data_IF_380357305648
#
_entry.id   IF_380357305648
#
_cell.length_a   1.000
_cell.length_b   1.000
_cell.length_c   1.000
_cell.angle_alpha   90.00
_cell.angle_beta   90.00
_cell.angle_gamma   90.00
#
_symmetry.space_group_name_H-M   'P 1'
#
loop_
_entity.id
_entity.type
_entity.pdbx_description
1 polymer ?
#
# COMPACT_ATOMS: atom_id res chain seq x y z
N UNK A 1 24.38 -4.65 11.23
CA UNK A 1 23.44 -5.00 9.95
C UNK A 1 21.96 -4.71 10.72
N UNK A 2 20.88 -4.10 10.35
CA UNK A 2 19.80 -3.85 11.00
C UNK A 2 18.99 -4.85 10.13
N UNK A 3 18.31 -5.33 11.33
CA UNK A 3 17.44 -6.82 11.09
C UNK A 3 16.66 -6.51 9.87
N UNK A 4 16.72 -7.35 8.90
CA UNK A 4 15.61 -6.80 7.56
C UNK A 4 14.28 -7.79 8.09
N UNK A 5 13.96 -8.72 7.22
CA UNK A 5 12.88 -9.62 7.24
C UNK A 5 13.30 -10.82 7.77
N UNK A 6 12.25 -11.23 8.60
CA UNK A 6 12.97 -12.22 9.86
C UNK A 6 13.37 -13.63 8.81
N UNK A 7 14.00 -13.89 9.89
CA UNK A 7 15.03 -15.67 9.50
C UNK A 7 13.82 -16.24 9.45
N UNK A 8 14.03 -17.82 9.12
CA UNK A 8 12.87 -19.06 8.86
C UNK A 8 12.39 -19.07 10.01
N UNK A 9 13.02 -18.72 11.13
CA UNK A 9 12.54 -19.25 12.56
C UNK A 9 11.49 -18.48 12.98
N UNK A 10 10.80 -17.37 11.99
CA UNK A 10 10.29 -16.23 12.76
C UNK A 10 8.94 -15.77 12.01
N UNK A 11 8.81 -16.75 10.14
CA UNK A 11 8.21 -16.58 9.65
C UNK A 11 7.01 -18.01 9.32
N UNK A 12 6.49 -18.07 9.25
CA UNK A 12 4.94 -19.31 8.98
C UNK A 12 5.04 -18.92 7.14
N UNK A 13 4.44 -20.35 7.23
CA UNK A 13 4.00 -20.83 5.91
C UNK A 13 2.22 -19.92 5.89
N UNK A 14 2.20 -18.79 5.10
CA UNK A 14 0.96 -18.50 4.82
C UNK A 14 -0.21 -18.77 3.64
N UNK A 15 0.60 -19.40 2.43
CA UNK A 15 -0.51 -19.99 1.41
C UNK A 15 0.60 -21.21 0.45
N UNK A 16 -0.08 -22.06 0.26
CA UNK A 16 0.64 -22.88 -1.04
C UNK A 16 -0.40 -22.57 -2.36
N UNK A 17 0.70 -22.50 -3.23
CA UNK A 17 0.48 -22.86 -4.64
C UNK A 17 0.09 -23.83 -5.42
N UNK A 18 -1.03 -24.80 -5.67
CA UNK A 18 -2.03 -26.03 -5.69
C UNK A 18 -2.13 -25.97 -7.00
N UNK A 19 -1.22 -27.30 -7.61
CA UNK A 19 -2.01 -27.28 -9.22
C UNK A 19 -2.02 -28.92 -9.24
N UNK A 20 -3.27 -29.54 -9.62
CA UNK A 20 -3.79 -30.45 -9.74
C UNK A 20 -3.38 -31.13 -8.59
N UNK A 21 -3.59 -30.81 -7.08
CA UNK A 21 -3.21 -31.44 -5.80
C UNK A 21 -1.98 -31.50 -5.52
N UNK A 22 -1.13 -31.27 -6.14
CA UNK A 22 0.40 -31.16 -6.13
C UNK A 22 0.74 -29.85 -5.86
N UNK A 23 1.62 -29.58 -4.44
CA UNK A 23 1.98 -28.26 -3.93
C UNK A 23 3.08 -27.77 -4.85
N UNK A 24 2.79 -26.59 -6.01
CA UNK A 24 4.02 -26.56 -6.29
C UNK A 24 4.60 -25.75 -6.04
N UNK A 25 4.19 -24.56 -5.14
CA UNK A 25 5.14 -23.22 -4.01
C UNK A 25 4.77 -23.50 -2.65
N UNK A 26 5.46 -22.59 -1.88
CA UNK A 26 4.95 -22.35 -0.42
C UNK A 26 5.21 -20.64 -0.15
N UNK A 27 4.17 -19.92 0.59
CA UNK A 27 4.03 -18.47 0.76
C UNK A 27 4.60 -18.48 1.91
N UNK A 28 5.77 -18.20 2.72
CA UNK A 28 6.29 -18.05 4.06
C UNK A 28 6.04 -16.41 4.19
N UNK A 29 6.01 -16.29 5.43
CA UNK A 29 5.84 -14.65 5.96
C UNK A 29 5.02 -14.41 7.23
N UNK A 30 4.96 -13.11 7.21
CA UNK A 30 4.51 -12.21 8.85
C UNK A 30 3.03 -11.61 8.40
N UNK A 31 2.45 -11.50 9.29
CA UNK A 31 0.91 -11.51 9.23
C UNK A 31 0.22 -10.94 10.85
N UNK A 32 -0.61 -10.00 10.42
CA UNK A 32 -1.31 -9.31 11.87
C UNK A 32 -2.28 -8.82 11.66
N UNK A 33 -3.46 -9.21 12.48
CA UNK A 33 -4.63 -8.17 12.62
C UNK A 33 -5.13 -7.74 13.84
N UNK A 34 -5.55 -6.24 13.80
CA UNK A 34 -4.96 -5.72 14.69
C UNK A 34 -6.59 -4.90 15.11
N UNK A 35 -7.35 -4.85 16.23
CA UNK A 35 -8.42 -4.62 17.00
C UNK A 35 -8.48 -2.81 16.82
N UNK A 36 -9.65 -2.24 16.80
CA UNK A 36 -9.64 -0.84 16.98
C UNK A 36 -8.47 0.09 17.21
N UNK A 37 -7.93 -0.35 18.71
CA UNK A 37 -7.40 -0.05 19.85
C UNK A 37 -5.45 -0.37 19.41
N UNK A 38 -5.68 -0.98 18.26
CA UNK A 38 -4.32 -1.55 18.15
C UNK A 38 -3.68 -2.55 18.29
N UNK A 39 -4.62 -3.05 19.11
CA UNK A 39 -4.10 -4.65 20.40
C UNK A 39 -4.20 -5.55 19.02
N UNK A 40 -3.07 -6.46 19.02
CA UNK A 40 -3.44 -7.58 18.46
C UNK A 40 -4.10 -8.73 18.42
N UNK A 41 -5.11 -9.01 17.74
CA UNK A 41 -5.93 -10.13 17.76
C UNK A 41 -5.90 -11.16 17.01
N UNK A 42 -5.07 -11.39 15.63
CA UNK A 42 -4.19 -12.30 15.06
C UNK A 42 -2.71 -12.55 15.27
N UNK A 43 -2.22 -12.83 15.28
CA UNK A 43 -0.62 -12.88 14.77
C UNK A 43 0.13 -14.45 14.30
N UNK A 44 0.92 -13.52 13.03
CA UNK A 44 1.28 -15.19 12.56
C UNK A 44 2.94 -15.08 12.04
N UNK A 45 3.77 -15.46 12.82
CA UNK A 45 5.04 -15.06 12.89
C UNK A 45 5.50 -13.87 13.89
N UNK A 46 6.73 -13.11 13.44
CA UNK A 46 7.79 -12.13 14.66
C UNK A 46 6.70 -10.95 13.75
N UNK A 47 5.46 -10.33 14.01
CA UNK A 47 4.77 -8.91 13.53
C UNK A 47 5.31 -7.45 14.09
N UNK A 48 6.41 -7.56 15.36
CA UNK A 48 7.46 -6.41 14.99
C UNK A 48 8.27 -6.42 14.33
N UNK A 49 8.42 -7.21 13.33
CA UNK A 49 9.75 -7.59 12.60
C UNK A 49 9.98 -6.21 12.04
N UNK A 50 10.36 -5.15 11.94
CA UNK A 50 10.57 -4.06 10.54
C UNK A 50 10.82 -4.53 9.47
N UNK A 51 9.99 -4.06 8.29
CA UNK A 51 9.60 -4.23 7.29
C UNK A 51 9.66 -3.13 6.20
N UNK A 52 10.37 -3.06 5.06
CA UNK A 52 10.10 -2.19 4.24
C UNK A 52 8.70 -2.11 3.52
N UNK A 53 8.26 -1.39 3.93
CA UNK A 53 6.50 -1.41 3.44
C UNK A 53 6.37 -1.42 1.76
N UNK A 54 7.08 -0.25 1.32
CA UNK A 54 7.56 -0.16 0.01
C UNK A 54 5.71 0.73 -0.48
N UNK A 55 5.47 1.07 -1.53
CA UNK A 55 3.79 1.72 -2.12
C UNK A 55 2.95 1.46 -0.77
N UNK A 56 3.30 0.31 -0.22
CA UNK A 56 2.17 0.46 0.81
C UNK A 56 2.14 1.75 1.97
N UNK A 57 3.18 2.17 1.90
CA UNK A 57 3.23 3.29 2.88
C UNK A 57 2.45 4.97 2.21
N UNK A 58 2.71 4.81 1.17
CA UNK A 58 2.06 6.12 0.43
C UNK A 58 0.57 6.59 0.72
N UNK A 59 -0.32 6.33 1.68
CA UNK A 59 -1.44 6.69 2.42
C UNK A 59 -0.71 7.82 3.40
N UNK A 60 0.14 7.51 4.19
CA UNK A 60 1.04 8.05 4.90
C UNK A 60 1.73 9.37 4.69
N UNK A 61 2.18 8.95 3.62
CA UNK A 61 3.23 9.91 3.01
C UNK A 61 2.20 10.90 2.08
N UNK A 62 0.61 10.67 1.87
CA UNK A 62 0.20 11.65 1.83
C UNK A 62 -0.52 12.60 2.47
N UNK A 63 -0.74 11.78 3.98
CA UNK A 63 -0.89 12.46 5.23
C UNK A 63 0.22 13.51 5.41
N UNK A 64 1.86 13.10 4.94
CA UNK A 64 2.89 14.33 5.39
C UNK A 64 2.57 15.11 4.16
N UNK A 65 2.89 14.83 2.86
CA UNK A 65 2.79 16.31 2.09
C UNK A 65 1.20 17.09 2.78
N UNK A 66 -0.24 16.71 2.62
CA UNK A 66 -1.19 17.34 2.97
C UNK A 66 -0.75 18.20 4.64
N UNK A 67 -0.05 17.15 5.76
CA UNK A 67 0.69 18.22 6.68
C UNK A 67 1.56 19.34 6.28
N UNK A 68 2.36 18.91 5.72
CA UNK A 68 3.40 20.56 5.36
C UNK A 68 2.55 21.41 4.07
N UNK A 69 1.35 21.05 3.79
CA UNK A 69 0.70 22.30 3.40
C UNK A 69 0.39 22.17 1.47
N UNK A 70 0.78 20.61 0.90
CA UNK A 70 -0.40 20.15 0.05
C UNK A 70 -1.72 20.73 0.11
N UNK A 71 -2.28 21.34 -0.81
CA UNK A 71 -3.22 21.62 -1.04
C UNK A 71 -4.08 20.24 -1.71
N UNK A 72 -4.67 19.68 -1.95
CA UNK A 72 -5.04 18.33 -2.68
C UNK A 72 -6.68 17.97 -2.64
N UNK A 73 -7.22 18.01 -4.11
CA UNK A 73 -8.47 17.80 -4.03
C UNK A 73 -8.74 16.05 -4.06
N UNK A 74 -9.56 15.74 -3.60
CA UNK A 74 -9.70 14.23 -3.45
C UNK A 74 -9.23 13.09 -4.42
N UNK A 75 -9.69 13.48 -6.03
CA UNK A 75 -9.15 12.26 -6.94
C UNK A 75 -7.01 12.97 -6.43
N UNK A 76 -6.90 13.55 -6.35
CA UNK A 76 -5.23 13.95 -5.97
C UNK A 76 -5.06 13.29 -5.15
N UNK A 77 -5.64 13.38 -4.03
CA UNK A 77 -5.12 12.68 -2.79
C UNK A 77 -5.22 11.27 -3.14
N UNK A 78 -6.08 10.69 -3.82
CA UNK A 78 -6.09 9.09 -4.13
C UNK A 78 -5.21 8.96 -4.92
N UNK A 79 -4.57 9.71 -5.72
CA UNK A 79 -3.32 9.07 -6.78
C UNK A 79 -2.28 9.28 -6.16
N UNK A 80 -2.16 10.29 -5.02
CA UNK A 80 -1.16 10.84 -3.82
C UNK A 80 -0.95 9.29 -3.06
N UNK A 81 -2.30 8.97 -2.53
CA UNK A 81 -1.74 7.44 -2.07
C UNK A 81 -2.03 6.11 -2.83
N UNK A 82 -1.75 6.41 -3.82
CA UNK A 82 -1.87 5.07 -4.97
C UNK A 82 -0.56 5.22 -5.70
N UNK A 83 -0.67 3.78 -6.51
CA UNK A 83 0.21 3.08 -7.41
C UNK A 83 -0.70 3.09 -8.53
N UNK A 84 -0.54 4.17 -9.07
CA UNK A 84 -1.62 4.12 -10.62
C UNK A 84 -0.72 3.57 -11.78
N UNK A 85 -1.76 3.27 -12.65
CA UNK A 85 -1.34 2.37 -13.63
C UNK A 85 -1.08 2.51 -14.82
N UNK A 86 -0.70 4.54 -15.01
CA UNK A 86 -0.64 5.18 -15.86
C UNK A 86 -1.35 5.26 -17.37
N UNK A 87 -2.67 5.16 -16.85
CA UNK A 87 -4.18 5.59 -17.73
C UNK A 87 -4.24 6.88 -18.28
N UNK A 88 -4.64 7.97 -18.90
CA UNK A 88 -4.69 8.54 -19.22
C UNK A 88 -4.89 9.72 -18.60
N UNK A 89 -6.61 9.05 -17.44
CA UNK A 89 -7.07 10.02 -16.63
C UNK A 89 -6.00 10.24 -15.43
N UNK A 90 -5.31 8.73 -15.21
CA UNK A 90 -3.97 9.28 -14.10
C UNK A 90 -3.13 10.56 -14.29
N UNK A 91 -2.51 10.65 -15.62
CA UNK A 91 -1.72 11.38 -16.25
C UNK A 91 -2.37 12.70 -15.73
N UNK A 92 -3.42 12.98 -16.02
CA UNK A 92 -4.60 14.21 -16.41
C UNK A 92 -4.39 14.32 -15.19
N UNK A 93 -4.59 13.76 -13.77
CA UNK A 93 -4.70 14.16 -12.16
C UNK A 93 -3.12 14.95 -11.88
N UNK A 94 -2.13 13.66 -12.63
CA UNK A 94 -0.83 14.44 -11.96
C UNK A 94 -0.23 15.61 -13.11
N UNK A 95 -0.81 15.72 -14.06
CA UNK A 95 -0.82 17.28 -14.83
C UNK A 95 -1.14 18.63 -13.99
N UNK A 96 -2.93 18.13 -13.41
CA UNK A 96 -3.37 19.34 -13.05
C UNK A 96 -2.55 19.82 -11.32
N UNK A 97 -2.10 18.64 -10.82
CA UNK A 97 -1.32 19.00 -9.76
C UNK A 97 0.07 19.59 -9.62
N UNK A 98 0.45 19.21 -11.14
CA UNK A 98 2.10 20.10 -11.32
C UNK A 98 1.53 21.47 -11.60
N UNK A 99 0.54 21.68 -12.87
CA UNK A 99 0.08 22.85 -12.92
C UNK A 99 -0.66 23.91 -12.13
N UNK A 100 -1.01 23.74 -10.69
CA UNK A 100 -1.60 24.28 -9.84
C UNK A 100 -0.20 24.80 -8.60
N UNK A 101 0.96 23.92 -8.91
CA UNK A 101 2.23 23.84 -8.20
C UNK A 101 3.23 24.90 -8.75
N UNK A 102 2.37 25.17 -10.15
CA UNK A 102 3.61 26.18 -11.16
C UNK A 102 4.72 25.38 -11.65
N UNK A 103 4.63 24.20 -11.57
CA UNK A 103 5.13 23.06 -11.96
C UNK A 103 4.95 22.81 -13.18
N UNK A 104 5.90 21.45 -13.91
CA UNK A 104 5.81 20.86 -15.41
C UNK A 104 6.28 19.37 -14.86
N UNK A 105 5.92 18.65 -15.70
CA UNK A 105 6.42 16.78 -15.63
C UNK A 105 7.65 17.35 -15.87
N UNK A 106 8.81 18.03 -16.00
CA UNK A 106 10.31 18.24 -16.13
C UNK A 106 11.10 18.16 -14.54
N UNK A 107 9.69 18.74 -13.94
CA UNK A 107 10.38 18.61 -12.50
C UNK A 107 9.95 17.57 -11.62
N UNK A 108 9.53 16.34 -12.59
CA UNK A 108 9.34 14.95 -11.64
C UNK A 108 10.63 14.40 -11.45
N UNK A 109 10.84 13.63 -10.30
CA UNK A 109 12.55 13.40 -9.89
C UNK A 109 12.65 11.73 -10.20
N UNK A 110 10.64 11.20 -10.27
CA UNK A 110 11.16 9.67 -10.28
C UNK A 110 11.73 9.06 -11.92
N UNK A 111 12.19 8.07 -11.46
CA UNK A 111 12.74 7.22 -13.13
C UNK A 111 11.41 7.35 -14.06
N UNK A 112 11.71 7.23 -15.36
CA UNK A 112 11.08 7.55 -16.53
C UNK A 112 10.66 5.73 -16.74
N UNK A 113 8.97 5.93 -17.06
CA UNK A 113 8.53 3.94 -17.25
C UNK A 113 7.58 4.34 -18.19
N UNK A 114 6.63 3.39 -18.52
CA UNK A 114 5.86 2.71 -19.27
C UNK A 114 4.66 2.17 -18.49
N UNK A 115 3.29 2.38 -18.72
CA UNK A 115 2.37 2.63 -18.36
C UNK A 115 2.04 0.71 -17.97
N UNK A 116 1.31 0.44 -16.75
CA UNK A 116 1.54 -1.17 -16.51
C UNK A 116 -0.09 -1.33 -16.66
N UNK A 117 -0.75 -0.05 -17.41
CA UNK A 117 -2.11 -0.92 -17.64
C UNK A 117 -2.07 -1.32 -19.21
N UNK A 118 -1.91 -2.62 -19.58
CA UNK A 118 -1.77 -3.38 -20.97
C UNK A 118 -2.08 -2.33 -22.05
N UNK A 119 -3.58 -2.33 -22.36
CA UNK A 119 -4.05 -1.17 -23.45
C UNK A 119 -3.29 0.33 -23.63
N UNK A 120 -3.52 0.99 -22.66
CA UNK A 120 -2.50 2.03 -22.68
C UNK A 120 -1.04 2.01 -22.51
N UNK A 121 -0.49 0.68 -22.15
CA UNK A 121 1.08 0.82 -22.85
C UNK A 121 1.17 0.19 -24.20
N UNK A 122 0.35 -0.66 -24.75
CA UNK A 122 0.69 -1.51 -26.07
C UNK A 122 0.09 0.33 -27.01
N UNK A 123 -1.26 0.48 -26.82
CA UNK A 123 -1.18 2.42 -27.56
C UNK A 123 -0.51 2.81 -27.60
N UNK A 124 0.35 3.28 -26.86
CA UNK A 124 1.72 4.02 -26.80
C UNK A 124 2.59 3.80 -27.13
N UNK A 125 2.74 2.73 -27.16
CA UNK A 125 4.26 1.57 -27.98
C UNK A 125 3.95 2.19 -29.72
N UNK A 126 2.94 1.33 -30.05
CA UNK A 126 2.03 1.68 -31.16
C UNK A 126 1.77 2.84 -31.85
N UNK A 127 2.01 3.89 -31.04
CA UNK A 127 2.04 5.39 -31.63
C UNK A 127 3.71 5.81 -31.75
N UNK A 128 4.29 5.31 -30.89
CA UNK A 128 6.36 5.78 -30.94
C UNK A 128 6.31 6.85 -29.92
N UNK A 129 5.63 6.40 -28.49
CA UNK A 129 5.47 6.95 -26.90
C UNK A 129 6.21 5.97 -26.31
N UNK A 130 7.55 6.88 -26.21
CA UNK A 130 8.19 5.84 -24.94
C UNK A 130 8.05 6.16 -23.57
N UNK A 131 8.91 5.49 -22.96
CA UNK A 131 8.84 5.78 -21.35
C UNK A 131 8.69 7.00 -20.97
N UNK A 132 8.27 7.86 -20.00
CA UNK A 132 8.42 9.39 -19.23
C UNK A 132 7.98 8.87 -18.09
N UNK A 133 8.40 10.00 -17.02
CA UNK A 133 8.23 10.03 -15.79
C UNK A 133 6.54 10.25 -15.03
N UNK A 134 5.59 10.84 -15.90
CA UNK A 134 4.39 10.88 -15.45
C UNK A 134 3.75 9.49 -15.74
N UNK A 135 3.95 8.60 -16.49
CA UNK A 135 3.99 7.52 -16.40
C UNK A 135 3.62 6.81 -15.60
N UNK A 136 5.12 7.00 -14.83
CA UNK A 136 5.21 6.19 -13.97
C UNK A 136 4.51 6.13 -12.66
N UNK A 137 4.41 5.00 -11.87
CA UNK A 137 2.80 4.68 -10.92
C UNK A 137 2.73 5.45 -9.56
N UNK A 138 4.29 6.48 -9.22
CA UNK A 138 4.75 6.82 -8.32
C UNK A 138 4.76 8.23 -8.37
N UNK A 139 3.84 8.74 -9.63
CA UNK A 139 4.18 10.08 -10.06
C UNK A 139 3.26 10.77 -9.66
N UNK A 140 2.07 10.61 -9.73
CA UNK A 140 1.34 11.58 -7.78
C UNK A 140 2.10 11.64 -6.94
N UNK A 141 2.62 10.52 -6.54
CA UNK A 141 3.31 11.10 -4.75
C UNK A 141 4.11 11.92 -4.98
N UNK A 142 5.28 11.86 -6.25
CA UNK A 142 5.96 13.00 -6.39
C UNK A 142 5.26 14.34 -6.73
N UNK A 143 4.56 14.57 -7.87
CA UNK A 143 3.30 15.88 -7.94
C UNK A 143 3.34 16.46 -6.09
N UNK A 144 2.63 15.26 -5.76
CA UNK A 144 1.89 15.76 -4.01
C UNK A 144 3.22 16.25 -3.13
N UNK A 145 4.38 15.54 -2.99
CA UNK A 145 6.02 16.12 -2.53
C UNK A 145 6.09 17.66 -3.16
N UNK A 146 5.91 17.78 -4.44
CA UNK A 146 6.63 19.02 -4.74
C UNK A 146 5.45 19.95 -4.61
N UNK A 147 4.55 19.81 -4.74
CA UNK A 147 2.94 20.75 -4.67
C UNK A 147 3.15 21.13 -3.02
N UNK A 148 3.66 20.27 -2.07
CA UNK A 148 4.29 20.19 -0.43
C UNK A 148 5.20 21.28 -0.39
N UNK A 149 6.37 21.13 -1.14
CA UNK A 149 8.02 22.00 -1.20
C UNK A 149 7.38 23.12 -1.58
N UNK A 150 6.72 23.25 -2.43
CA UNK A 150 5.86 24.80 -2.87
C UNK A 150 5.71 25.39 -1.97
N UNK A 151 4.36 25.01 -0.89
CA UNK A 151 3.58 25.13 -0.20
C UNK A 151 4.70 26.21 1.13
N UNK A 152 5.73 25.44 1.23
CA UNK A 152 6.70 25.68 2.37
C UNK A 152 7.52 26.56 1.52
N UNK A 153 7.73 27.66 0.40
CA UNK A 153 8.92 27.71 0.06
C UNK A 153 10.11 27.26 -0.25
N UNK A 154 10.28 26.45 -0.59
CA UNK A 154 11.88 25.15 -0.82
C UNK A 154 11.84 25.04 -2.06
N UNK A 155 13.06 24.28 -2.43
CA UNK A 155 13.36 24.14 -3.48
C UNK A 155 12.93 23.23 -3.77
N UNK A 156 12.38 22.65 -5.38
CA UNK A 156 11.64 21.94 -5.60
C UNK A 156 12.61 20.81 -6.41
N UNK A 157 13.96 20.72 -6.73
CA UNK A 157 15.53 20.58 -6.74
C UNK A 157 15.71 19.48 -5.37
N UNK A 158 14.89 19.81 -4.71
CA UNK A 158 15.89 18.83 -3.29
C UNK A 158 14.69 17.99 -2.82
N UNK A 159 13.77 18.02 -3.31
CA UNK A 159 12.20 17.37 -2.60
C UNK A 159 12.33 16.31 -2.32
N UNK A 160 13.25 15.54 -2.73
CA UNK A 160 13.52 13.93 -2.38
C UNK A 160 14.68 13.80 -1.37
N UNK A 161 15.48 14.65 -0.93
CA UNK A 161 16.72 14.74 0.03
C UNK A 161 15.87 14.43 1.42
N UNK A 162 16.46 13.28 2.19
CA UNK A 162 15.83 12.80 3.68
C UNK A 162 16.26 14.06 4.33
N UNK A 163 17.07 14.96 4.22
CA UNK A 163 16.91 15.90 5.30
C UNK A 163 16.06 17.44 4.66
N UNK A 164 15.44 17.54 3.77
CA UNK A 164 14.54 18.68 3.09
C UNK A 164 13.55 18.29 4.08
N UNK A 165 12.68 19.66 3.91
CA UNK A 165 11.39 20.03 5.20
C UNK A 165 10.02 19.02 4.97
N UNK A 166 10.01 18.46 3.30
CA UNK A 166 8.66 17.89 3.02
C UNK A 166 9.09 16.22 3.59
N UNK A 167 10.57 15.66 2.92
CA UNK A 167 10.99 14.26 3.82
C UNK A 167 10.68 14.48 5.29
N UNK A 168 11.35 14.91 5.75
CA UNK A 168 11.16 15.23 7.62
C UNK A 168 10.00 15.20 7.88
N UNK A 169 8.30 16.10 7.44
CA UNK A 169 7.30 16.27 7.45
C UNK A 169 6.74 14.29 7.56
N UNK A 170 7.30 13.74 6.23
CA UNK A 170 6.54 12.53 5.85
C UNK A 170 7.20 12.10 7.02
N UNK A 171 8.31 11.72 7.10
CA UNK A 171 9.08 10.76 8.42
C UNK A 171 8.21 10.94 9.31
N UNK A 172 7.98 12.30 9.85
CA UNK A 172 7.33 12.10 11.16
C UNK A 172 5.99 11.63 11.56
N UNK A 173 5.02 12.21 10.16
CA UNK A 173 3.27 11.70 10.14
C UNK A 173 4.30 9.70 9.93
N UNK A 174 4.46 9.37 9.41
CA UNK A 174 4.80 7.49 9.17
C UNK A 174 5.07 7.08 10.80
N UNK A 175 6.61 7.72 11.45
CA UNK A 175 6.44 6.99 12.73
C UNK A 175 5.15 7.59 13.57
N UNK A 176 4.71 8.80 13.79
CA UNK A 176 3.66 9.06 14.56
C UNK A 176 2.06 8.38 13.84
N UNK A 177 2.16 7.82 12.89
CA UNK A 177 1.09 7.21 12.50
C UNK A 177 1.11 5.32 12.67
N UNK A 178 2.22 5.15 12.75
CA UNK A 178 3.12 3.54 13.30
C UNK A 178 3.25 3.26 14.19
N UNK A 179 3.06 4.18 15.19
CA UNK A 179 3.82 4.12 16.30
C UNK A 179 5.30 4.02 16.50
N UNK A 180 6.09 3.89 15.48
CA UNK A 180 7.60 3.62 15.51
C UNK A 180 8.17 4.38 14.85
N UNK A 181 9.42 4.97 15.71
CA UNK A 181 10.77 5.84 14.96
C UNK A 181 12.00 3.94 15.06
N UNK A 182 12.25 3.85 14.16
CA UNK A 182 13.04 2.77 13.36
C UNK A 182 14.98 3.02 13.56
N UNK A 183 14.83 4.80 12.93
CA UNK A 183 15.76 4.89 12.50
C UNK A 183 16.33 4.20 10.93
N UNK A 184 15.57 3.58 10.22
CA UNK A 184 15.84 2.73 9.10
C UNK A 184 14.99 3.75 7.66
N UNK A 185 16.02 4.78 6.87
CA UNK A 185 15.69 5.03 6.10
C UNK A 185 16.34 5.16 4.94
N UNK A 186 15.81 4.51 3.58
CA UNK A 186 16.72 4.11 2.51
C UNK A 186 15.89 4.89 1.51
N UNK A 187 16.64 4.62 -0.06
CA UNK A 187 15.84 4.77 -0.97
C UNK A 187 15.14 3.38 -1.66
N UNK A 188 13.80 4.38 -2.58
CA UNK A 188 12.47 3.09 -2.85
C UNK A 188 13.25 3.45 -4.47
N UNK A 189 13.03 2.63 -4.89
CA UNK A 189 12.90 2.26 -6.35
C UNK A 189 12.33 3.43 -7.36
N UNK A 190 11.73 3.98 -6.63
CA UNK A 190 11.41 5.70 -7.37
C UNK A 190 12.22 7.03 -7.07
N UNK A 191 12.91 6.78 -6.26
CA UNK A 191 14.30 7.31 -6.01
C UNK A 191 13.75 8.23 -4.58
N UNK A 192 12.18 8.38 -3.80
CA UNK A 192 12.14 8.95 -3.05
C UNK A 192 12.51 8.24 -1.62
N UNK A 193 12.46 9.05 -0.18
CA UNK A 193 12.80 8.03 0.75
C UNK A 193 11.98 6.96 1.30
N UNK A 194 12.15 5.94 1.81
CA UNK A 194 11.69 4.86 2.38
C UNK A 194 12.26 4.48 3.85
N UNK A 195 11.38 4.48 4.46
CA UNK A 195 11.11 4.25 5.99
C UNK A 195 10.70 3.03 6.75
N UNK A 196 11.66 2.36 7.23
CA UNK A 196 11.31 0.93 7.98
C UNK A 196 10.70 0.57 8.84
N UNK A 197 9.20 0.32 9.19
CA UNK A 197 8.24 0.31 9.81
C UNK A 197 8.23 -0.86 10.37
N UNK A 198 7.64 -1.33 11.61
CA UNK A 198 7.17 -2.65 12.06
C UNK A 198 5.93 -3.27 11.38
N UNK A 199 5.97 -4.49 11.49
CA UNK A 199 4.83 -4.82 10.50
C UNK A 199 3.30 -4.74 11.03
N UNK A 200 3.45 -4.68 12.48
CA UNK A 200 2.31 -4.42 13.41
C UNK A 200 1.66 -2.83 13.59
N UNK A 201 3.13 -1.86 13.42
CA UNK A 201 3.00 -0.20 13.38
C UNK A 201 1.98 -0.07 11.76
N UNK A 202 2.57 -0.58 10.85
CA UNK A 202 1.81 -0.89 9.53
C UNK A 202 -0.05 -1.20 9.57
N UNK A 203 -0.20 -2.01 10.22
CA UNK A 203 -1.46 -2.34 10.49
C UNK A 203 -2.21 -1.39 11.49
N UNK A 204 -1.50 -0.71 12.57
CA UNK A 204 -1.94 0.15 13.38
C UNK A 204 -2.57 1.60 12.65
N UNK A 205 -1.59 1.74 11.88
CA UNK A 205 -1.68 3.40 10.63
C UNK A 205 -3.04 3.11 9.88
N UNK A 206 -2.88 1.78 9.48
CA UNK A 206 -4.75 1.95 8.65
C UNK A 206 -5.61 1.76 9.41
N UNK A 207 -5.36 1.83 10.27
CA UNK A 207 -6.98 1.41 11.35
C UNK A 207 -7.17 3.35 11.87
N UNK A 208 -5.93 3.59 11.68
CA UNK A 208 -6.29 5.07 12.33
C UNK A 208 -6.45 5.80 10.89
N UNK A 209 -6.22 5.92 10.17
CA UNK A 209 -6.48 6.18 8.65
C UNK A 209 -8.20 6.06 8.51
N UNK A 210 -8.78 4.64 8.99
CA UNK A 210 -9.94 4.47 8.32
C UNK A 210 -11.19 4.79 9.17
N UNK A 211 -10.73 5.26 10.27
CA UNK A 211 -11.04 5.98 11.26
C UNK A 211 -11.24 7.33 11.87
N UNK A 212 -10.52 8.23 11.27
CA UNK A 212 -9.81 9.36 11.44
C UNK A 212 -10.88 10.33 11.41
N UNK A 213 -10.83 10.98 12.17
CA UNK A 213 -12.29 12.18 12.39
C UNK A 213 -12.22 13.07 11.06
N UNK A 214 -13.62 13.57 11.01
CA UNK A 214 -13.43 14.45 9.66
C UNK A 214 -12.56 15.99 9.90
N UNK A 215 -12.62 16.27 8.76
CA UNK A 215 -11.16 17.51 8.86
C UNK A 215 -9.41 16.98 9.14
N UNK A 216 -9.52 16.01 9.46
CA UNK A 216 -8.38 15.69 9.19
C UNK A 216 -7.16 15.27 7.96
N UNK A 217 -6.03 14.89 8.28
CA UNK A 217 -5.60 14.43 6.68
C UNK A 217 -5.54 13.22 6.69
N UNK A 218 -5.74 12.32 7.54
CA UNK A 218 -5.80 11.04 7.78
C UNK A 218 -6.99 10.40 7.24
N UNK A 219 -8.56 11.47 7.50
CA UNK A 219 -9.44 11.30 7.16
C UNK A 219 -9.79 11.19 5.91
N UNK A 220 -9.25 12.56 5.15
CA UNK A 220 -9.54 13.15 3.45
C UNK A 220 -8.30 11.96 3.18
N UNK A 221 -7.48 11.42 3.58
CA UNK A 221 -6.52 10.27 2.52
C UNK A 221 -7.54 8.83 2.64
N UNK A 222 -8.30 8.56 3.40
CA UNK A 222 -8.64 7.50 3.56
C UNK A 222 -10.10 7.22 2.64
N UNK A 223 -11.06 8.96 3.05
CA UNK A 223 -12.23 9.07 2.26
C UNK A 223 -11.56 9.28 0.50
N UNK A 224 -11.12 9.62 -0.02
CA UNK A 224 -10.52 9.57 -1.02
C UNK A 224 -10.01 8.60 -1.52
N UNK A 225 -9.55 7.59 -1.03
CA UNK A 225 -8.80 6.10 -1.41
C UNK A 225 -10.63 5.55 -1.60
N UNK A 226 -11.85 5.55 -0.85
CA UNK A 226 -12.61 5.05 -0.82
C UNK A 226 -13.53 5.39 -1.62
N UNK A 227 -13.54 6.56 -2.73
CA UNK A 227 -14.10 7.63 -3.31
C UNK A 227 -13.60 7.22 -4.80
N UNK A 228 -12.03 7.16 -4.71
CA UNK A 228 -11.59 7.11 -6.04
C UNK A 228 -10.56 6.03 -6.00
N UNK A 229 -10.62 4.36 -6.34
CA UNK A 229 -10.33 3.68 -5.60
C UNK A 229 -9.45 2.82 -7.00
N UNK A 230 -10.05 3.54 -8.15
CA UNK A 230 -8.93 3.77 -9.33
C UNK A 230 -8.33 4.70 -9.72
N UNK A 231 -8.02 5.58 -9.06
CA UNK A 231 -6.91 6.46 -8.39
C UNK A 231 -5.45 5.93 -7.91
N UNK A 232 -5.73 4.65 -6.67
CA UNK A 232 -5.20 4.27 -5.88
C UNK A 232 -4.44 3.12 -6.78
N UNK A 233 -5.11 2.59 -7.22
CA UNK A 233 -4.71 1.10 -8.11
C UNK A 233 -4.74 0.63 -9.41
N UNK A 234 -5.54 1.57 -10.16
CA UNK A 234 -6.07 0.90 -11.28
C UNK A 234 -7.16 0.29 -11.69
N UNK A 235 -7.88 0.69 -13.23
CA UNK A 235 -8.89 -0.27 -13.59
C UNK A 235 -8.60 -1.71 -13.06
N UNK A 236 -9.49 -2.68 -12.28
CA UNK A 236 -9.18 -4.44 -12.36
C UNK A 236 -7.96 -4.36 -11.32
N UNK A 237 -7.28 -3.72 -11.01
CA UNK A 237 -6.04 -3.78 -10.04
C UNK A 237 -6.89 -4.34 -8.11
N UNK A 238 -6.31 -5.25 -8.17
CA UNK A 238 -6.55 -5.91 -6.82
C UNK A 238 -7.19 -5.31 -5.50
N UNK A 239 -6.23 -3.78 -5.22
CA UNK A 239 -6.74 -2.85 -4.23
C UNK A 239 -8.20 -1.88 -4.43
N UNK A 240 -8.12 -1.71 -5.73
CA UNK A 240 -9.56 -1.44 -6.32
C UNK A 240 -10.38 -2.03 -6.33
N UNK A 241 -10.63 -3.17 -6.46
CA UNK A 241 -11.56 -4.46 -6.83
C UNK A 241 -11.70 -4.26 -4.87
N UNK A 242 -10.79 -3.93 -4.00
CA UNK A 242 -11.43 -4.61 -2.56
C UNK A 242 -12.04 -3.39 -2.29
N UNK A 243 -11.63 -2.21 -2.41
CA UNK A 243 -12.64 -1.13 -2.20
C UNK A 243 -13.73 -0.81 -3.14
N UNK A 244 -13.81 -1.09 -4.13
CA UNK A 244 -15.13 -1.12 -4.40
C UNK A 244 -15.87 -1.94 -4.45
N UNK A 245 -15.51 -3.71 -3.93
CA UNK A 245 -16.69 -4.64 -3.14
C UNK A 245 -16.78 -3.97 -2.18
N UNK A 246 -16.06 -3.58 -1.09
CA UNK A 246 -16.30 -2.94 0.55
C UNK A 246 -15.74 -1.74 0.47
N UNK A 247 -17.13 -1.03 0.29
CA UNK A 247 -17.16 0.88 0.47
C UNK A 247 -16.46 1.01 1.69
N UNK A 248 -16.38 0.94 2.71
CA UNK A 248 -15.88 1.29 3.74
C UNK A 248 -14.27 0.92 4.36
N UNK A 249 -13.89 -0.19 3.46
CA UNK A 249 -12.50 -0.50 3.48
C UNK A 249 -11.58 -0.01 2.81
N UNK A 250 -10.00 0.69 3.15
CA UNK A 250 -9.01 1.07 2.18
C UNK A 250 -8.06 0.00 2.72
N UNK A 251 -7.77 -0.41 1.17
CA UNK A 251 -6.73 -1.37 1.03
C UNK A 251 -5.26 -0.86 0.09
N UNK A 252 -3.90 -1.24 0.80
CA UNK A 252 -2.78 -0.98 -0.46
C UNK A 252 -1.73 -2.52 -0.16
N UNK A 253 -1.80 -2.58 -1.30
CA UNK A 253 -0.39 -3.71 -2.10
C UNK A 253 0.55 -2.55 -1.90
N UNK A 254 1.88 -3.55 -1.70
CA UNK A 254 2.98 -2.83 -2.11
C UNK A 254 4.14 -4.11 -2.69
N UNK A 255 4.90 -3.33 -3.53
CA UNK A 255 6.18 -4.03 -4.28
C UNK A 255 6.79 -4.90 -2.92
N UNK A 256 7.42 -6.14 -3.07
CA UNK A 256 7.60 -7.15 -2.28
C UNK A 256 6.82 -7.86 -0.91
N UNK A 257 5.52 -8.35 -1.82
CA UNK A 257 4.37 -9.03 -1.02
C UNK A 257 3.83 -8.77 0.29
N UNK A 258 4.22 -7.16 -0.01
CA UNK A 258 3.49 -6.20 1.40
C UNK A 258 1.81 -6.14 0.84
N UNK A 259 0.86 -6.16 1.71
CA UNK A 259 -0.16 -5.45 2.34
C UNK A 259 -0.45 -5.00 3.15
N UNK A 260 -1.72 -3.90 3.36
CA UNK A 260 -2.27 -3.55 4.69
C UNK A 260 -3.65 -3.31 4.17
N UNK A 261 -4.62 -3.30 4.90
CA UNK A 261 -6.08 -3.31 4.97
C UNK A 261 -6.84 -2.91 6.11
N UNK A 262 -7.99 -2.12 6.38
CA UNK A 262 -8.35 -1.35 7.32
C UNK A 262 -9.96 -1.44 6.84
N UNK A 263 -10.95 -2.03 7.97
CA UNK A 263 -12.30 -1.35 8.20
C UNK A 263 -12.70 -0.79 8.70
N UNK A 264 -14.01 -0.06 8.51
CA UNK A 264 -14.38 1.21 8.66
C UNK A 264 -14.48 1.38 10.25
N UNK A 265 -14.87 0.30 10.99
CA UNK A 265 -14.71 -0.16 12.63
C UNK A 265 -13.39 0.36 13.04
N UNK A 266 -12.26 0.05 12.47
CA UNK A 266 -10.71 0.33 12.96
C UNK A 266 -9.76 -1.11 12.61
N UNK A 267 -11.12 -2.35 12.60
CA UNK A 267 -10.04 -3.41 12.07
C UNK A 267 -9.19 -3.45 11.27
N UNK A 268 -7.76 -3.56 11.22
CA UNK A 268 -6.90 -3.88 10.20
C UNK A 268 -6.00 -4.74 10.72
N UNK A 269 -5.39 -5.29 8.98
CA UNK A 269 -4.55 -6.12 9.27
C UNK A 269 -3.42 -5.71 8.21
N UNK A 270 -2.12 -6.30 8.46
CA UNK A 270 -1.29 -6.05 7.20
C UNK A 270 0.24 -7.88 7.53
N UNK A 271 0.23 -7.86 6.21
CA UNK A 271 0.94 -9.26 5.79
C UNK A 271 2.19 -8.61 4.65
N UNK A 272 3.26 -9.43 5.36
CA UNK A 272 4.46 -9.27 4.17
C UNK A 272 5.14 -11.02 4.11
N UNK A 273 4.67 -11.51 2.50
CA UNK A 273 5.04 -12.76 2.36
C UNK A 273 6.89 -12.24 2.01
N UNK A 274 7.53 -13.23 1.95
CA UNK A 274 9.24 -12.68 2.46
C UNK A 274 9.78 -12.61 1.11
N UNK A 275 9.17 -14.19 0.30
CA UNK A 275 9.98 -13.93 -0.74
C UNK A 275 9.56 -12.70 -2.21
N UNK A 276 8.68 -11.59 -1.62
CA UNK A 276 8.52 -10.59 -2.51
C UNK A 276 7.38 -10.73 -3.45
N UNK A 277 6.82 -11.63 -3.04
CA UNK A 277 5.45 -12.37 -4.19
C UNK A 277 4.00 -11.71 -3.40
N UNK A 278 3.43 -11.44 -4.28
CA UNK A 278 2.20 -10.85 -4.23
C UNK A 278 0.39 -11.71 -4.38
N UNK A 279 0.93 -12.13 -5.06
CA UNK A 279 -0.15 -13.35 -5.99
C UNK A 279 -1.11 -13.85 -4.53
N UNK A 280 -0.73 -14.34 -3.36
CA UNK A 280 -1.58 -14.57 -2.50
C UNK A 280 -2.14 -13.23 -1.44
N UNK A 281 -1.45 -11.69 -1.55
CA UNK A 281 -1.71 -11.08 -0.43
C UNK A 281 -2.93 -10.32 -0.06
N UNK A 282 -3.29 -10.58 -1.30
CA UNK A 282 -5.32 -9.82 -1.22
C UNK A 282 -5.68 -10.43 -0.67
N UNK A 283 -5.78 -12.02 -0.58
CA UNK A 283 -6.59 -12.76 -0.14
C UNK A 283 -6.09 -12.79 0.62
N UNK A 284 -5.07 -13.18 2.00
CA UNK A 284 -4.71 -12.80 3.19
C UNK A 284 -4.96 -11.89 3.67
N UNK A 285 -4.84 -10.95 3.09
CA UNK A 285 -5.73 -9.53 3.93
C UNK A 285 -7.03 -9.62 3.59
N UNK A 286 -7.93 -9.91 2.89
CA UNK A 286 -9.49 -10.58 3.06
C UNK A 286 -9.57 -11.42 4.21
N UNK A 287 -9.04 -12.87 4.15
CA UNK A 287 -9.13 -13.58 5.28
C UNK A 287 -8.76 -13.18 6.49
N UNK A 288 -7.48 -12.07 7.08
CA UNK A 288 -7.74 -11.73 8.11
C UNK A 288 -9.17 -10.59 8.61
N UNK A 289 -9.34 -9.91 7.97
CA UNK A 289 -10.66 -8.96 8.04
C UNK A 289 -11.48 -10.37 8.32
N UNK A 290 -11.55 -11.12 7.71
CA UNK A 290 -12.80 -11.90 8.44
C UNK A 290 -12.41 -12.43 9.38
N UNK A 291 -11.55 -12.82 9.77
CA UNK A 291 -10.83 -13.52 11.31
C UNK A 291 -11.17 -12.62 12.61
N UNK A 292 -11.49 -10.94 12.15
CA UNK A 292 -11.55 -9.80 13.02
C UNK A 292 -13.23 -9.79 12.82
N UNK A 293 -14.19 -10.54 12.16
CA UNK A 293 -15.94 -10.41 11.64
C UNK A 293 -16.29 -9.49 10.80
N UNK A 294 -14.92 -8.91 10.11
CA UNK A 294 -15.60 -7.88 8.95
C UNK A 294 -16.00 -8.60 8.06
N UNK A 295 -17.34 -8.40 7.69
CA UNK A 295 -18.00 -9.20 6.60
C UNK A 295 -16.73 -8.97 4.73
N UNK A 296 -16.57 -9.78 4.36
CA UNK A 296 -16.42 -10.16 3.16
C UNK A 296 -16.38 -10.79 2.06
N UNK A 297 -18.13 -10.86 2.69
CA UNK A 297 -18.20 -11.92 1.31
C UNK A 297 -18.65 -10.85 -0.08
N UNK A 298 -19.14 -9.65 -0.51
CA UNK A 298 -19.05 -8.87 -1.17
C UNK A 298 -17.27 -8.87 -2.09
N UNK A 299 -16.24 -9.19 -1.40
CA UNK A 299 -15.23 -9.51 -2.08
C UNK A 299 -14.95 -11.12 -2.12
N UNK A 300 -15.50 -11.98 -2.18
CA UNK A 300 -15.38 -13.66 -2.21
C UNK A 300 -14.53 -14.02 -3.32
N UNK A 301 -14.89 -13.28 -4.82
CA UNK A 301 -14.08 -13.70 -6.05
C UNK A 301 -12.57 -13.30 -5.97
N UNK A 302 -11.62 -12.36 -4.86
CA UNK A 302 -11.03 -12.22 -4.36
C UNK A 302 -10.11 -13.05 -3.66
N UNK A 303 -10.57 -13.32 -2.79
CA UNK A 303 -10.35 -14.95 -2.08
C UNK A 303 -9.88 -16.30 -2.76
N UNK A 304 -10.14 -16.57 -4.01
CA UNK A 304 -9.82 -17.42 -4.69
C UNK A 304 -9.35 -17.09 -5.64
N UNK A 305 -7.73 -17.55 -5.96
CA UNK A 305 -6.54 -17.14 -6.61
C UNK A 305 -6.55 -18.28 -7.21
N UNK A 306 -7.33 -18.54 -8.61
CA UNK A 306 -6.57 -19.38 -9.73
C UNK A 306 -5.76 -19.89 -10.41
N UNK A 307 -5.22 -21.24 -9.95
CA UNK A 307 -3.82 -21.37 -11.10
C UNK A 307 -4.72 -22.27 -12.29
N UNK A 308 -3.66 -21.41 -13.18
CA UNK A 308 -4.66 -21.74 -14.61
C UNK A 308 -3.62 -22.75 -15.50
N UNK A 309 -3.96 -23.26 -16.42
CA UNK A 309 -3.25 -24.20 -17.18
C UNK A 309 -4.29 -24.24 -18.12
N UNK A 310 -3.75 -23.59 -19.47
CA UNK A 310 -4.32 -23.86 -20.86
C UNK A 310 -5.82 -22.91 -21.05
N UNK A 311 -5.58 -21.68 -19.67
CA UNK A 311 -6.75 -20.86 -19.77
C UNK A 311 -7.66 -21.15 -18.48
N UNK A 312 -7.83 -22.53 -18.66
CA UNK A 312 -8.88 -23.06 -17.57
C UNK A 312 -8.29 -23.35 -15.76
N UNK A 313 -8.78 -23.35 -14.90
CA UNK A 313 -8.63 -23.90 -13.43
C UNK A 313 -8.45 -24.74 -13.72
N UNK A 314 -6.84 -25.54 -13.00
CA UNK A 314 -6.49 -26.92 -12.51
C UNK A 314 -5.86 -27.02 -11.21
N UNK A 315 -6.45 -25.73 -10.21
CA UNK A 315 -5.79 -25.28 -8.94
C UNK A 315 -5.88 -24.07 -8.66
N UNK A 316 -5.53 -23.74 -7.23
CA UNK A 316 -5.64 -22.70 -6.45
C UNK A 316 -4.71 -22.60 -5.36
N UNK A 317 -4.38 -21.28 -5.08
CA UNK A 317 -3.73 -20.62 -4.01
C UNK A 317 -4.20 -21.03 -2.84
N UNK A 318 -3.73 -22.02 -2.03
CA UNK A 318 -4.38 -22.32 -0.82
C UNK A 318 -4.14 -21.81 0.37
N UNK A 319 -5.04 -20.70 1.18
CA UNK A 319 -4.31 -20.14 2.53
C UNK A 319 -4.28 -20.54 3.63
N UNK A 320 -3.44 -21.16 4.00
CA UNK A 320 -2.31 -21.68 5.17
C UNK A 320 -2.74 -20.16 6.47
N UNK A 321 -3.62 -19.63 7.01
CA UNK A 321 -3.37 -18.72 8.30
C UNK A 321 -4.10 -19.47 9.50
N UNK A 322 -2.48 -20.09 10.02
CA UNK A 322 -2.55 -20.87 11.43
C UNK A 322 -2.11 -19.75 12.65
N UNK A 323 -3.59 -19.08 12.90
CA UNK A 323 -3.22 -18.32 14.13
C UNK A 323 -2.37 -18.70 15.09
N UNK A 324 -1.61 -18.09 16.19
CA UNK A 324 -0.98 -19.11 17.45
C UNK A 324 -2.60 -18.93 18.21
N UNK A 325 -2.51 -20.22 18.72
CA UNK A 325 -3.88 -20.26 19.68
C UNK A 325 -3.28 -19.22 20.97
N UNK A 326 -4.51 -18.52 21.74
CA UNK A 326 -4.53 -17.82 22.80
C UNK A 326 -4.23 -18.83 23.96
N UNK A 327 -3.17 -19.10 24.46
CA UNK A 327 -3.67 -19.66 25.82
C UNK A 327 -4.58 -19.11 26.71
N UNK A 328 -5.20 -20.19 26.68
CA UNK A 328 -6.48 -19.76 27.36
C UNK A 328 -5.73 -19.63 29.30
N UNK A 329 -6.07 -18.21 29.49
CA UNK A 329 -6.04 -18.29 30.82
C UNK A 329 -6.85 -19.04 31.62
N UNK A 330 -6.00 -19.79 32.28
CA UNK A 330 -6.89 -20.80 33.60
C UNK A 330 -6.79 -19.67 34.35
N UNK A 331 -8.32 -19.08 34.51
CA UNK A 331 -8.90 -18.59 36.25
C UNK A 331 -8.97 -19.91 36.57
N UNK A 332 -8.31 -20.04 37.68
CA UNK A 332 -8.30 -20.39 39.25
C UNK A 332 -9.06 -20.03 40.06
#
# INVERSE_FOLDING_TARGET
>A
MTKGVPGLESVRELAAVVRGGFVESRHFGIAVAVDPGGTPIVTVGDVDAVVLPRSTTKPLQAVGCIAAGASLSGEETAITAGSHTGEDRHVAVVDRMLAAAGLDRGDLMCPPDLPQDEETRNRLIATGIGPSRVLMNCSGKHAAMLAATVATGNDTSDYLDPAGPVQKAVTAEIERLTGATTGIVTVDGCGAPLVGVPLRGLAVSFGRLATAAEGTAEHQVAEAMRQFPEHVGGRGHQNSLVMQALPGVIAKGGAEGVIAMAAPDGHAVAVKVIDGNQRATTALGLMLLSMCGVDVTAAAELLEVPVLGGGQPVGAIELQLQPARRGRSSSR
#
